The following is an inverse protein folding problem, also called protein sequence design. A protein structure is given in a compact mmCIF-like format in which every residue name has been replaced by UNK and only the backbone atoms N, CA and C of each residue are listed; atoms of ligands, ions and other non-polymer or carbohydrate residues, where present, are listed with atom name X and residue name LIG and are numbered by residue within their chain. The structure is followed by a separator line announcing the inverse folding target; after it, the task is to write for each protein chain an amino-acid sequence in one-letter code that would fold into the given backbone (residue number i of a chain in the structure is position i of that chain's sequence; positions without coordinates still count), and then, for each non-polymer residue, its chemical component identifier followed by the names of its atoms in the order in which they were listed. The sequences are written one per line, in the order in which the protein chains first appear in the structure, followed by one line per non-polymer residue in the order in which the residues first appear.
data_IF_586573811223
#
_entry.id   IF_586573811223
#
_cell.length_a   1.000
_cell.length_b   1.000
_cell.length_c   1.000
_cell.angle_alpha   90.00
_cell.angle_beta   90.00
_cell.angle_gamma   90.00
#
_symmetry.space_group_name_H-M   'P 1'
#
loop_
_entity.id
_entity.type
_entity.pdbx_description
1 polymer ?
#
# COMPACT_ATOMS: atom_id res chain seq x y z
N UNK A 1 -12.16 73.23 0.51
CA UNK A 1 -11.18 72.71 0.98
C UNK A 1 -10.73 71.02 1.23
N UNK A 2 -10.32 70.05 0.25
CA UNK A 2 -10.80 68.88 0.21
C UNK A 2 -9.71 68.10 1.44
N UNK A 3 -9.57 68.26 2.33
CA UNK A 3 -8.61 67.33 3.30
C UNK A 3 -8.78 65.86 3.32
N UNK A 4 -8.02 65.54 2.40
CA UNK A 4 -7.61 64.16 2.19
C UNK A 4 -6.61 63.84 3.75
N UNK A 5 -7.57 62.42 3.95
CA UNK A 5 -6.60 62.46 5.23
C UNK A 5 -5.22 61.25 5.04
N UNK A 6 -4.39 61.53 5.98
CA UNK A 6 -2.71 61.24 5.15
C UNK A 6 -2.76 59.45 5.43
N UNK A 7 -3.54 59.01 5.81
CA UNK A 7 -3.73 57.58 5.42
C UNK A 7 -4.32 56.80 3.86
N UNK A 8 -5.43 57.95 3.58
CA UNK A 8 -6.08 58.21 1.94
C UNK A 8 -4.62 58.64 1.24
N UNK A 9 -3.87 59.69 1.52
CA UNK A 9 -2.77 59.81 0.88
C UNK A 9 -0.98 58.98 0.44
N UNK A 10 -1.09 58.26 1.67
CA UNK A 10 -0.21 57.12 1.61
C UNK A 10 -0.77 55.88 0.32
N UNK A 11 -2.00 56.06 0.53
CA UNK A 11 -2.56 54.86 -0.46
C UNK A 11 -2.44 54.61 -2.32
N UNK A 12 -2.52 56.22 -1.71
CA UNK A 12 -2.05 56.81 -3.32
C UNK A 12 -0.74 56.81 -3.67
N UNK A 13 0.51 57.12 -2.88
CA UNK A 13 1.52 57.29 -3.22
C UNK A 13 2.14 55.44 -3.33
N UNK A 14 1.43 54.55 -2.47
CA UNK A 14 1.71 53.10 -2.95
C UNK A 14 1.46 52.72 -4.30
N UNK A 15 0.00 52.90 -4.57
CA UNK A 15 -0.26 52.71 -5.71
C UNK A 15 -0.22 53.07 -7.33
N UNK A 16 0.90 54.74 -7.31
CA UNK A 16 1.72 55.42 -7.98
C UNK A 16 2.76 54.60 -7.90
N UNK A 17 4.09 53.78 -7.08
CA UNK A 17 5.10 53.52 -7.49
C UNK A 17 4.58 52.21 -7.97
N UNK A 18 3.73 51.20 -7.80
CA UNK A 18 3.79 50.18 -8.45
C UNK A 18 3.66 49.95 -9.53
N UNK A 19 2.67 51.66 -10.20
CA UNK A 19 2.89 51.89 -11.71
C UNK A 19 3.37 52.37 -13.00
N UNK A 20 4.42 53.11 -12.12
CA UNK A 20 5.66 53.49 -12.70
C UNK A 20 6.90 52.71 -12.80
N UNK A 21 6.93 51.23 -12.62
CA UNK A 21 8.02 49.89 -12.96
C UNK A 21 7.20 48.80 -13.80
N UNK A 22 5.68 49.22 -14.23
CA UNK A 22 5.28 47.84 -15.28
C UNK A 22 5.47 48.45 -16.88
N UNK A 23 6.17 49.20 -17.25
CA UNK A 23 6.79 48.81 -19.01
C UNK A 23 7.40 47.99 -19.30
N UNK A 24 8.01 47.12 -18.59
CA UNK A 24 7.94 45.75 -19.06
C UNK A 24 7.25 44.56 -18.50
N UNK A 25 5.39 44.69 -18.84
CA UNK A 25 5.12 43.28 -19.12
C UNK A 25 5.53 42.32 -19.87
N UNK A 26 6.72 41.64 -19.69
CA UNK A 26 6.98 40.87 -20.19
C UNK A 26 5.86 39.44 -19.67
N UNK A 27 4.99 39.47 -21.12
CA UNK A 27 3.98 38.10 -21.15
C UNK A 27 4.59 37.39 -20.50
N UNK A 28 4.04 36.52 -19.60
CA UNK A 28 3.81 35.46 -18.46
C UNK A 28 3.99 34.25 -19.46
N UNK A 29 5.31 33.72 -20.56
CA UNK A 29 4.81 32.55 -21.29
C UNK A 29 4.28 31.44 -20.07
N UNK A 30 3.50 31.18 -20.69
CA UNK A 30 2.50 30.25 -19.97
C UNK A 30 3.58 29.03 -19.93
N UNK A 31 4.22 28.81 -18.77
CA UNK A 31 4.98 27.26 -18.68
C UNK A 31 3.99 26.61 -18.59
N UNK A 32 3.89 25.21 -19.89
CA UNK A 32 2.83 24.06 -19.71
C UNK A 32 4.20 23.24 -18.91
N UNK A 33 3.91 23.33 -17.62
CA UNK A 33 4.75 22.19 -17.06
C UNK A 33 3.95 20.88 -17.70
N UNK A 34 4.87 20.18 -18.23
CA UNK A 34 4.43 18.80 -18.51
C UNK A 34 4.08 17.84 -17.94
N UNK A 35 2.51 17.29 -17.45
CA UNK A 35 2.33 16.81 -16.89
C UNK A 35 2.93 15.91 -16.20
N UNK A 36 3.24 15.84 -15.14
CA UNK A 36 4.57 14.77 -14.78
C UNK A 36 4.03 13.11 -14.82
N UNK A 37 4.48 12.75 -16.08
CA UNK A 37 3.88 11.05 -16.49
C UNK A 37 4.54 10.18 -15.63
N UNK A 38 3.58 9.41 -14.82
CA UNK A 38 4.05 8.11 -13.82
C UNK A 38 4.71 7.34 -14.76
N UNK A 39 6.06 7.67 -14.71
CA UNK A 39 7.50 7.14 -15.91
C UNK A 39 6.93 5.44 -15.80
N UNK A 40 6.22 4.65 -15.37
CA UNK A 40 6.12 3.34 -15.46
C UNK A 40 4.59 3.03 -16.00
N UNK A 41 5.20 2.18 -17.32
CA UNK A 41 3.32 1.55 -18.01
C UNK A 41 2.46 1.15 -17.09
N UNK A 42 1.32 0.84 -17.61
CA UNK A 42 0.72 0.24 -16.41
C UNK A 42 0.71 -1.46 -16.22
N UNK A 43 0.43 -1.50 -15.42
CA UNK A 43 1.60 -3.07 -15.07
C UNK A 43 0.92 -4.34 -15.74
N UNK A 44 1.31 -4.90 -16.82
CA UNK A 44 0.95 -6.01 -17.71
C UNK A 44 0.93 -7.58 -16.62
N UNK A 45 0.05 -7.82 -17.08
CA UNK A 45 -0.24 -9.41 -16.59
C UNK A 45 0.16 -10.49 -17.12
N UNK A 46 1.17 -11.96 -17.23
CA UNK A 46 0.86 -12.64 -18.03
C UNK A 46 -0.01 -13.35 -18.01
N UNK A 47 -0.76 -14.10 -18.90
CA UNK A 47 -1.73 -15.36 -18.82
C UNK A 47 -1.17 -16.27 -18.15
N UNK A 48 -1.97 -17.21 -17.18
CA UNK A 48 -1.81 -18.19 -16.50
C UNK A 48 -2.74 -19.16 -16.94
N UNK A 49 -2.18 -20.76 -16.68
CA UNK A 49 -3.39 -21.98 -16.62
C UNK A 49 -4.32 -21.30 -15.95
N UNK A 50 -4.97 -20.38 -14.87
CA UNK A 50 -5.93 -20.82 -14.09
C UNK A 50 -6.59 -19.38 -14.68
N UNK A 51 -7.80 -19.39 -15.07
CA UNK A 51 -8.83 -18.01 -15.42
C UNK A 51 -9.03 -17.51 -14.52
N UNK A 52 -9.31 -18.04 -13.52
CA UNK A 52 -9.99 -17.14 -12.37
C UNK A 52 -8.96 -16.24 -11.63
N UNK A 53 -7.36 -16.97 -12.07
CA UNK A 53 -6.58 -15.93 -11.79
C UNK A 53 -6.00 -14.85 -12.40
N UNK A 54 -6.55 -14.81 -13.91
CA UNK A 54 -6.67 -14.03 -15.14
C UNK A 54 -7.59 -13.14 -14.66
N UNK A 55 -9.03 -13.59 -14.23
CA UNK A 55 -10.37 -12.89 -14.47
C UNK A 55 -10.03 -11.59 -13.53
N UNK A 56 -9.64 -12.65 -12.18
CA UNK A 56 -9.56 -11.27 -11.12
C UNK A 56 -8.28 -10.37 -11.39
N UNK A 57 -7.12 -10.78 -11.51
CA UNK A 57 -6.28 -9.71 -12.53
C UNK A 57 -6.65 -8.95 -13.27
N UNK A 58 -7.01 -9.16 -14.35
CA UNK A 58 -8.44 -8.49 -15.09
C UNK A 58 -8.82 -7.27 -14.59
N UNK A 59 -9.88 -8.04 -13.69
CA UNK A 59 -10.26 -6.84 -13.04
C UNK A 59 -10.04 -5.91 -12.62
N UNK A 60 -8.52 -6.30 -11.63
CA UNK A 60 -8.08 -5.21 -11.01
C UNK A 60 -7.46 -3.89 -11.71
N UNK A 61 -6.94 -4.89 -12.97
CA UNK A 61 -6.56 -3.82 -14.21
C UNK A 61 -7.54 -2.69 -14.49
N UNK A 62 -8.62 -3.30 -15.06
CA UNK A 62 -9.51 -2.40 -15.57
C UNK A 62 -9.99 -1.40 -14.44
N UNK A 63 -10.12 -2.00 -13.48
CA UNK A 63 -11.33 -1.30 -12.30
C UNK A 63 -10.39 -0.36 -11.48
N UNK A 64 -9.33 -0.91 -11.26
CA UNK A 64 -8.26 0.17 -9.80
C UNK A 64 -6.89 0.36 -10.32
N UNK A 65 -6.16 -0.10 -11.96
CA UNK A 65 -5.16 -0.02 -12.04
C UNK A 65 -5.24 1.33 -13.00
N UNK A 66 -6.15 1.02 -14.14
CA UNK A 66 -6.43 2.04 -15.52
C UNK A 66 -6.67 3.47 -14.90
N UNK A 67 -7.98 3.40 -14.05
CA UNK A 67 -8.26 4.74 -13.46
C UNK A 67 -7.56 5.32 -12.63
N UNK A 68 -6.41 4.41 -11.71
CA UNK A 68 -5.22 5.08 -11.00
C UNK A 68 -4.18 5.66 -11.91
N UNK A 69 -4.00 5.34 -13.04
CA UNK A 69 -2.62 6.06 -14.06
C UNK A 69 -3.36 6.89 -14.95
N UNK A 70 -4.51 6.91 -15.06
CA UNK A 70 -4.95 8.18 -15.81
C UNK A 70 -4.71 9.72 -14.84
N UNK A 71 -4.92 10.18 -15.40
CA UNK A 71 -4.94 11.90 -15.31
C UNK A 71 -6.13 12.35 -14.42
N UNK A 72 -6.05 13.14 -13.71
CA UNK A 72 -6.75 13.70 -12.99
C UNK A 72 -8.51 14.06 -13.73
N UNK A 73 -8.24 14.71 -14.93
CA UNK A 73 -9.37 14.47 -16.01
C UNK A 73 -10.35 13.83 -16.54
N UNK A 74 -9.68 13.03 -16.75
CA UNK A 74 -10.40 11.61 -17.65
C UNK A 74 -10.68 10.80 -17.06
N UNK A 75 -9.88 10.96 -15.73
CA UNK A 75 -10.12 9.98 -14.42
C UNK A 75 -11.89 10.55 -13.92
N UNK A 76 -11.81 11.42 -13.66
CA UNK A 76 -13.22 12.35 -13.41
C UNK A 76 -14.58 11.72 -14.75
N UNK A 77 -13.53 11.88 -15.86
CA UNK A 77 -14.37 11.38 -17.16
C UNK A 77 -15.69 9.95 -16.59
N UNK A 78 -14.37 8.82 -16.10
CA UNK A 78 -14.55 7.83 -16.45
C UNK A 78 -15.27 7.24 -15.12
N UNK A 79 -14.87 8.15 -13.87
CA UNK A 79 -15.79 7.71 -12.83
C UNK A 79 -16.80 8.48 -12.93
N UNK A 80 -17.35 9.66 -13.60
CA UNK A 80 -18.40 10.42 -13.30
C UNK A 80 -19.51 10.42 -14.02
N UNK A 81 -20.57 10.16 -13.12
CA UNK A 81 -22.05 9.97 -14.21
C UNK A 81 -22.46 11.04 -15.11
N UNK A 82 -22.20 11.94 -14.79
CA UNK A 82 -22.63 12.88 -16.06
C UNK A 82 -21.94 13.24 -17.42
N UNK A 83 -20.38 12.17 -17.33
CA UNK A 83 -19.94 11.53 -18.41
C UNK A 83 -20.55 10.13 -19.09
N UNK A 84 -21.09 9.53 -19.16
CA UNK A 84 -21.68 8.58 -18.92
C UNK A 84 -22.34 8.54 -20.56
N UNK A 85 -23.24 9.43 -21.11
CA UNK A 85 -23.95 9.36 -22.13
C UNK A 85 -22.20 9.81 -23.09
N UNK A 86 -21.98 10.45 -22.56
CA UNK A 86 -20.92 10.97 -24.00
C UNK A 86 -19.73 10.05 -23.96
N UNK A 87 -19.50 9.32 -23.02
CA UNK A 87 -18.28 8.20 -23.17
C UNK A 87 -18.97 7.20 -23.94
N UNK A 88 -20.41 7.00 -23.80
CA UNK A 88 -21.39 6.06 -24.73
C UNK A 88 -21.44 6.38 -26.06
N UNK A 89 -21.34 7.34 -26.42
CA UNK A 89 -21.45 8.22 -27.88
C UNK A 89 -20.65 8.43 -28.36
N UNK A 90 -19.56 8.78 -27.78
CA UNK A 90 -18.05 9.39 -28.36
C UNK A 90 -16.95 8.78 -27.28
N UNK A 91 -16.54 7.22 -27.66
CA UNK A 91 -15.19 6.79 -26.97
C UNK A 91 -14.15 7.68 -26.92
N UNK A 92 -13.66 8.05 -25.80
CA UNK A 92 -12.38 8.83 -26.15
C UNK A 92 -11.35 7.26 -25.40
N UNK A 93 -9.97 7.42 -26.64
CA UNK A 93 -8.84 7.16 -26.25
C UNK A 93 -7.82 8.09 -25.57
N UNK A 94 -7.19 7.28 -24.51
CA UNK A 94 -6.09 8.02 -24.06
C UNK A 94 -4.86 6.98 -24.06
N UNK A 95 -3.91 7.60 -24.31
CA UNK A 95 -2.22 7.20 -24.90
C UNK A 95 -1.76 7.30 -23.35
N UNK A 96 -1.81 6.28 -22.14
CA UNK A 96 -1.00 6.13 -20.92
C UNK A 96 0.26 5.37 -21.34
N UNK A 97 1.14 5.89 -20.88
CA UNK A 97 2.67 5.69 -21.12
C UNK A 97 2.64 5.49 -22.81
N UNK A 98 2.81 3.79 -22.93
CA UNK A 98 2.65 3.28 -24.15
C UNK A 98 2.03 2.43 -24.67
N UNK A 99 0.66 2.51 -23.97
CA UNK A 99 -0.24 1.76 -24.40
C UNK A 99 -1.88 2.82 -24.79
N UNK A 100 -2.68 2.26 -25.76
CA UNK A 100 -3.79 3.67 -26.04
C UNK A 100 -5.01 2.47 -24.96
N UNK A 101 -5.74 3.86 -24.42
CA UNK A 101 -6.67 2.58 -23.25
C UNK A 101 -8.00 3.42 -23.70
N UNK A 102 -8.80 2.64 -23.98
CA UNK A 102 -10.28 3.42 -24.24
C UNK A 102 -10.91 3.25 -23.09
N UNK A 103 -11.60 4.71 -22.57
CA UNK A 103 -11.62 5.30 -21.60
C UNK A 103 -13.41 5.16 -21.39
N UNK A 104 -14.06 3.60 -20.67
CA UNK A 104 -15.28 3.37 -20.46
C UNK A 104 -15.98 3.74 -19.14
N UNK A 105 -16.93 4.53 -19.16
CA UNK A 105 -17.95 4.70 -18.03
C UNK A 105 -17.95 3.75 -17.06
N UNK A 106 -17.47 3.59 -15.67
CA UNK A 106 -17.54 2.69 -14.75
C UNK A 106 -18.35 3.19 -13.20
N UNK A 107 -19.17 2.62 -13.10
CA UNK A 107 -20.18 3.05 -11.68
C UNK A 107 -19.49 2.36 -10.46
N UNK A 108 -19.22 3.34 -9.97
CA UNK A 108 -18.61 3.42 -8.38
C UNK A 108 -19.11 1.91 -7.62
N UNK A 109 -20.45 2.17 -7.46
CA UNK A 109 -21.21 1.03 -6.76
C UNK A 109 -21.06 -0.22 -7.19
N UNK A 110 -21.06 -0.89 -8.31
CA UNK A 110 -21.57 -2.05 -9.01
C UNK A 110 -20.24 -2.57 -9.60
N UNK A 111 -19.32 -1.33 -10.08
CA UNK A 111 -18.56 -1.94 -11.68
C UNK A 111 -17.13 -2.50 -10.38
N UNK A 112 -16.55 -1.19 -9.15
CA UNK A 112 -15.60 -1.26 -8.79
C UNK A 112 -15.72 -1.91 -7.20
N UNK A 113 -15.30 -3.58 -7.21
CA UNK A 113 -15.37 -4.49 -6.08
C UNK A 113 -14.39 -3.78 -5.23
N UNK A 114 -14.22 -4.52 -4.10
CA UNK A 114 -13.27 -3.81 -3.66
C UNK A 114 -11.92 -5.22 -3.25
N UNK A 115 -11.13 -3.40 -3.30
CA UNK A 115 -9.68 -3.97 -3.64
C UNK A 115 -8.99 -4.87 -2.78
N UNK A 116 -9.16 -4.78 -1.40
CA UNK A 116 -8.39 -5.33 -0.60
C UNK A 116 -8.71 -6.70 -0.45
N UNK A 117 -10.07 -7.35 -1.12
CA UNK A 117 -10.61 -8.28 -1.26
C UNK A 117 -10.03 -9.50 -2.69
N UNK A 118 -9.89 -8.31 -3.07
CA UNK A 118 -9.31 -8.76 -4.93
C UNK A 118 -7.89 -9.25 -4.38
N UNK A 119 -7.11 -8.21 -4.15
CA UNK A 119 -5.89 -8.75 -3.80
C UNK A 119 -5.29 -9.95 -3.09
N UNK A 120 -6.31 -10.27 -1.73
CA UNK A 120 -6.35 -11.56 -1.20
C UNK A 120 -6.92 -12.06 -1.80
N UNK A 121 -8.35 -12.40 -2.58
CA UNK A 121 -8.35 -13.80 -3.77
C UNK A 121 -7.49 -13.76 -4.57
N UNK A 122 -6.38 -12.93 -5.05
CA UNK A 122 -5.25 -12.98 -6.10
C UNK A 122 -4.01 -13.82 -5.33
N UNK A 123 -3.64 -13.15 -4.11
CA UNK A 123 -2.36 -14.13 -3.35
C UNK A 123 -3.07 -15.34 -2.83
N UNK A 124 -4.34 -16.05 -2.86
CA UNK A 124 -4.76 -16.53 -2.45
C UNK A 124 -4.87 -17.67 -3.73
N UNK A 125 -5.06 -17.54 -4.88
CA UNK A 125 -5.42 -18.19 -5.95
C UNK A 125 -3.65 -18.36 -6.91
N UNK A 126 -2.48 -16.89 -6.40
CA UNK A 126 -1.38 -17.54 -6.97
C UNK A 126 -0.61 -19.05 -5.97
N UNK A 127 -0.97 -18.79 -4.78
CA UNK A 127 -0.33 -19.72 -4.07
C UNK A 127 -1.14 -21.04 -4.27
N UNK A 128 -2.39 -21.35 -4.64
CA UNK A 128 -2.92 -22.37 -5.01
C UNK A 128 -2.46 -22.67 -6.14
N UNK A 129 -1.79 -22.09 -7.21
CA UNK A 129 -1.23 -22.64 -8.16
C UNK A 129 0.26 -22.64 -8.57
N UNK A 130 0.38 -22.09 -7.40
CA UNK A 130 2.23 -22.06 -7.28
C UNK A 130 2.51 -21.05 -8.36
N UNK A 131 1.57 -19.74 -8.53
CA UNK A 131 1.90 -19.13 -9.88
C UNK A 131 2.41 -17.48 -9.41
N UNK A 132 3.71 -17.47 -9.33
CA UNK A 132 4.20 -15.80 -8.64
C UNK A 132 4.72 -15.09 -9.39
N UNK A 133 4.59 -15.74 -11.10
CA UNK A 133 5.42 -14.58 -11.93
C UNK A 133 4.45 -13.11 -11.86
N UNK A 134 3.39 -12.61 -11.62
CA UNK A 134 2.35 -11.38 -11.86
C UNK A 134 2.32 -10.97 -10.79
N UNK A 135 3.09 -11.55 -9.15
CA UNK A 135 3.36 -10.40 -8.10
C UNK A 135 3.88 -9.66 -7.98
N UNK A 136 5.26 -9.47 -8.52
CA UNK A 136 5.53 -8.17 -8.90
C UNK A 136 4.95 -6.91 -9.76
N UNK A 137 4.33 -6.91 -10.66
CA UNK A 137 3.52 -6.33 -11.42
C UNK A 137 2.16 -5.61 -10.94
N UNK A 138 1.51 -6.94 -9.74
CA UNK A 138 0.73 -6.58 -8.90
C UNK A 138 0.92 -6.03 -7.98
N UNK A 139 1.64 -5.78 -7.00
CA UNK A 139 2.39 -4.56 -6.78
C UNK A 139 2.27 -3.72 -6.92
N UNK A 140 3.42 -3.41 -7.90
CA UNK A 140 3.58 -2.24 -8.74
C UNK A 140 2.10 -1.43 -8.65
N UNK A 141 1.29 -2.16 -9.58
CA UNK A 141 -0.18 -1.60 -9.69
C UNK A 141 -0.59 -0.98 -8.70
N UNK A 142 -1.05 -1.43 -7.46
CA UNK A 142 -1.14 -1.28 -6.37
C UNK A 142 -1.08 0.05 -5.91
N UNK A 143 0.33 0.03 -5.69
CA UNK A 143 1.18 1.68 -5.18
C UNK A 143 0.87 2.31 -6.09
N UNK A 144 0.90 2.44 -7.53
CA UNK A 144 0.38 3.34 -7.71
C UNK A 144 -0.53 4.15 -8.50
N UNK A 145 -1.59 2.79 -8.07
CA UNK A 145 -3.03 3.26 -7.66
C UNK A 145 -3.64 4.08 -6.79
N UNK A 146 -2.37 4.04 -5.60
CA UNK A 146 -2.60 4.98 -4.28
C UNK A 146 -3.13 4.05 -3.30
N UNK A 147 -2.82 2.57 -3.46
CA UNK A 147 -3.64 1.70 -2.66
C UNK A 147 -2.85 1.47 -1.15
N UNK A 148 -2.59 1.62 0.05
CA UNK A 148 -2.26 1.31 1.25
C UNK A 148 -2.42 0.16 1.56
N UNK A 149 -1.68 -0.60 1.84
CA UNK A 149 -2.01 -2.24 2.15
C UNK A 149 -1.37 -2.28 3.16
N UNK A 150 -1.71 -3.32 3.99
CA UNK A 150 -1.66 -3.46 5.56
C UNK A 150 -0.37 -3.65 5.72
N UNK A 151 0.29 -3.71 6.62
CA UNK A 151 1.70 -4.38 7.15
C UNK A 151 1.35 -5.66 7.22
N UNK A 152 0.28 -6.59 7.50
CA UNK A 152 -0.07 -7.76 8.14
C UNK A 152 -0.33 -8.41 6.63
N UNK A 153 -0.89 -8.03 5.15
CA UNK A 153 -1.31 -8.33 4.23
C UNK A 153 -0.12 -8.36 3.31
N UNK A 154 0.97 -7.53 3.36
CA UNK A 154 2.24 -7.74 2.89
C UNK A 154 2.99 -8.71 3.44
N UNK A 155 3.30 -9.06 5.01
CA UNK A 155 3.87 -10.15 5.59
C UNK A 155 2.79 -11.51 5.17
N UNK A 156 1.63 -11.55 4.87
CA UNK A 156 1.34 -12.69 4.49
C UNK A 156 1.20 -12.78 3.14
N UNK A 157 1.28 -12.62 1.94
CA UNK A 157 2.00 -12.27 0.45
C UNK A 157 3.11 -13.11 0.67
N UNK A 158 4.29 -12.69 1.63
CA UNK A 158 5.52 -13.05 1.78
C UNK A 158 5.68 -14.49 2.61
N UNK A 159 5.11 -14.92 3.67
CA UNK A 159 4.67 -15.86 4.07
C UNK A 159 4.61 -17.08 3.05
N UNK A 160 3.12 -16.51 2.01
CA UNK A 160 2.90 -17.35 1.42
C UNK A 160 3.61 -17.77 0.00
N UNK A 161 4.13 -17.03 -0.36
CA UNK A 161 5.76 -17.07 -1.43
C UNK A 161 6.79 -17.79 -0.87
N UNK A 162 7.39 -17.62 0.10
CA UNK A 162 8.31 -18.44 1.20
C UNK A 162 7.87 -19.45 1.15
N UNK A 163 6.43 -19.99 1.56
CA UNK A 163 6.29 -21.96 1.40
C UNK A 163 6.28 -22.44 0.27
N UNK A 164 5.75 -21.62 -0.87
CA UNK A 164 6.46 -22.00 -2.53
C UNK A 164 7.78 -22.26 -2.68
N UNK A 165 8.55 -21.70 -2.04
CA UNK A 165 10.06 -21.49 -2.30
C UNK A 165 10.22 -20.54 -3.20
N UNK A 166 9.27 -19.43 -3.43
CA UNK A 166 9.60 -18.19 -4.74
C UNK A 166 10.31 -17.29 -3.57
N UNK A 167 11.26 -17.36 -2.92
CA UNK A 167 11.81 -16.14 -2.55
C UNK A 167 12.64 -14.99 -3.58
N UNK A 168 12.98 -15.90 -4.76
CA UNK A 168 13.71 -14.60 -5.48
C UNK A 168 13.15 -13.91 -6.20
N UNK A 169 11.46 -14.14 -5.98
CA UNK A 169 10.36 -12.97 -6.38
C UNK A 169 10.38 -12.27 -5.34
N UNK A 170 10.71 -12.52 -4.40
CA UNK A 170 10.12 -11.47 -3.35
C UNK A 170 11.41 -10.88 -2.75
N UNK A 171 12.42 -11.08 -3.38
CA UNK A 171 13.58 -10.22 -3.40
C UNK A 171 13.83 -9.10 -4.42
N UNK A 172 13.15 -9.49 -5.97
CA UNK A 172 12.88 -9.01 -7.12
C UNK A 172 11.78 -8.11 -6.10
N UNK A 173 10.66 -8.11 -5.33
CA UNK A 173 10.06 -7.24 -5.00
C UNK A 173 10.46 -6.15 -4.37
N UNK A 174 11.31 -6.60 -3.48
CA UNK A 174 12.22 -5.73 -2.70
C UNK A 174 13.15 -5.10 -3.61
N UNK A 175 14.14 -5.23 -4.24
CA UNK A 175 14.86 -4.27 -4.90
C UNK A 175 14.07 -3.47 -5.67
N UNK A 176 12.66 -3.36 -5.88
CA UNK A 176 12.19 -2.45 -6.64
C UNK A 176 11.10 -2.10 -5.71
N UNK A 177 11.46 -2.28 -4.22
CA UNK A 177 10.62 -1.49 -3.02
C UNK A 177 9.99 -0.12 -2.90
N UNK A 178 10.42 0.91 -4.36
CA UNK A 178 10.16 2.02 -4.29
C UNK A 178 8.92 1.49 -5.53
N UNK A 179 8.43 1.31 -6.33
CA UNK A 179 8.13 0.58 -7.23
C UNK A 179 6.74 -0.38 -6.56
N UNK A 180 6.97 -1.12 -5.92
CA UNK A 180 5.87 -2.38 -5.38
C UNK A 180 5.80 -1.87 -3.73
N UNK A 181 6.11 -1.22 -3.15
CA UNK A 181 6.17 -0.59 -2.31
C UNK A 181 5.90 -2.06 -1.44
N UNK A 182 7.02 -2.72 -1.37
CA UNK A 182 7.23 -3.60 -0.25
C UNK A 182 8.65 -3.64 -0.14
N UNK A 183 8.49 -3.18 1.49
CA UNK A 183 9.57 -3.05 2.07
C UNK A 183 10.34 -3.57 3.50
N UNK A 184 11.57 -3.25 3.73
CA UNK A 184 12.02 -4.37 4.95
C UNK A 184 11.71 -3.43 6.06
N UNK A 185 11.38 -2.06 6.16
CA UNK A 185 10.99 -1.01 7.01
C UNK A 185 9.96 -2.13 7.84
N UNK A 186 8.79 -2.73 6.98
CA UNK A 186 7.75 -3.46 8.06
C UNK A 186 8.36 -4.78 8.72
N UNK A 187 7.90 -4.72 10.18
CA UNK A 187 8.51 -5.87 11.02
C UNK A 187 7.89 -7.25 10.43
N UNK A 188 7.17 -6.91 10.27
CA UNK A 188 6.33 -8.37 9.72
C UNK A 188 6.89 -8.71 8.24
N UNK A 189 7.00 -7.74 7.34
CA UNK A 189 7.93 -8.58 6.40
C UNK A 189 9.29 -8.83 6.70
N UNK A 190 10.11 -8.15 7.07
CA UNK A 190 11.44 -8.39 7.37
C UNK A 190 11.59 -10.08 8.17
N UNK A 191 10.44 -10.17 9.26
CA UNK A 191 10.71 -11.46 10.21
C UNK A 191 9.98 -12.85 9.08
N UNK A 192 8.95 -12.46 8.31
CA UNK A 192 8.52 -13.35 7.70
C UNK A 192 9.76 -13.77 6.22
N UNK A 193 10.68 -12.72 5.71
CA UNK A 193 11.59 -13.35 5.06
C UNK A 193 13.12 -14.25 5.61
N UNK A 194 13.22 -13.24 6.86
CA UNK A 194 14.20 -14.10 7.41
C UNK A 194 13.82 -15.73 8.05
N UNK A 195 12.91 -16.15 8.02
CA UNK A 195 12.21 -17.04 8.77
C UNK A 195 12.19 -18.27 7.27
N UNK A 196 11.97 -17.18 5.91
CA UNK A 196 12.06 -18.29 4.86
C UNK A 196 13.37 -18.52 4.33
N UNK A 197 14.38 -17.55 4.76
CA UNK A 197 15.61 -18.13 4.56
C UNK A 197 16.55 -19.22 5.38
N UNK A 198 15.53 -19.44 6.61
CA UNK A 198 16.20 -20.55 7.70
C UNK A 198 15.12 -21.68 7.01
N UNK A 199 14.15 -21.38 6.78
CA UNK A 199 13.10 -22.56 6.77
C UNK A 199 13.37 -23.53 5.66
N UNK A 200 14.02 -23.08 4.61
CA UNK A 200 14.74 -23.79 3.12
C UNK A 200 15.38 -24.85 3.90
N UNK A 201 16.95 -24.29 3.82
CA UNK A 201 17.87 -25.40 4.32
C UNK A 201 17.28 -26.46 5.64
N UNK A 202 16.31 -25.82 6.70
CA UNK A 202 16.00 -26.64 7.56
C UNK A 202 15.17 -27.73 7.41
N UNK A 203 14.38 -27.40 6.69
CA UNK A 203 13.35 -28.62 5.69
C UNK A 203 13.96 -29.85 5.23
N UNK A 204 15.47 -29.24 4.57
CA UNK A 204 15.84 -30.86 4.10
C UNK A 204 17.39 -30.56 5.04
N UNK A 205 17.35 -30.48 6.43
CA UNK A 205 17.98 -30.99 7.49
C UNK A 205 19.65 -30.66 6.79
N UNK A 206 19.43 -29.45 6.53
CA UNK A 206 20.85 -28.83 5.88
C UNK A 206 21.84 -29.52 5.27
N UNK A 207 21.52 -30.87 4.95
CA UNK A 207 22.41 -31.69 3.92
C UNK A 207 22.14 -31.36 2.36
N UNK A 208 20.92 -30.92 2.02
CA UNK A 208 20.96 -30.36 0.83
C UNK A 208 22.02 -28.66 0.37
N UNK A 209 23.09 -28.82 -0.20
CA UNK A 209 24.02 -28.20 -0.28
C UNK A 209 23.39 -27.24 -1.39
N UNK A 210 22.35 -27.35 -2.44
CA UNK A 210 21.94 -26.35 -3.06
C UNK A 210 20.52 -25.62 -2.56
N UNK A 211 20.07 -26.03 -1.72
CA UNK A 211 18.73 -25.16 -0.90
C UNK A 211 19.89 -24.22 -0.36
N UNK A 212 20.71 -24.76 0.54
CA UNK A 212 21.77 -23.70 1.46
C UNK A 212 22.76 -22.80 0.91
N UNK A 213 23.04 -22.83 -0.51
CA UNK A 213 23.71 -22.32 -1.02
C UNK A 213 22.90 -20.97 -1.71
N UNK A 214 21.81 -21.50 -2.23
CA UNK A 214 20.82 -20.59 -2.41
C UNK A 214 20.08 -19.29 -1.64
N UNK A 215 19.99 -20.04 -0.13
CA UNK A 215 19.85 -19.52 0.64
C UNK A 215 21.07 -18.58 0.96
N UNK A 216 22.11 -18.85 1.03
CA UNK A 216 22.51 -18.28 1.33
C UNK A 216 23.21 -17.24 0.45
N UNK A 217 23.05 -17.26 -1.15
CA UNK A 217 22.93 -15.86 -1.30
C UNK A 217 21.88 -14.95 -1.41
N UNK A 218 20.25 -15.50 -1.18
CA UNK A 218 19.69 -14.77 -1.11
C UNK A 218 19.87 -14.11 0.11
N UNK A 219 20.26 -14.01 1.28
CA UNK A 219 20.60 -13.96 2.72
C UNK A 219 21.71 -12.53 2.43
N UNK A 220 22.60 -12.96 1.45
CA UNK A 220 23.48 -11.38 1.28
C UNK A 220 22.52 -10.50 0.58
N UNK A 221 22.51 -11.00 -1.17
CA UNK A 221 21.11 -9.80 -0.97
C UNK A 221 20.40 -9.21 -0.64
N UNK A 222 19.29 -9.21 0.53
CA UNK A 222 18.53 -9.24 1.46
C UNK A 222 19.84 -8.25 2.73
N UNK A 223 20.82 -8.62 2.85
CA UNK A 223 21.75 -8.07 3.65
C UNK A 223 22.30 -6.48 3.29
N UNK A 224 22.40 -6.43 1.47
CA UNK A 224 22.79 -5.32 0.82
C UNK A 224 21.75 -4.41 0.98
N UNK A 225 20.72 -5.40 0.84
CA UNK A 225 19.19 -4.30 0.78
C UNK A 225 19.08 -3.42 2.01
N UNK A 226 19.43 -4.29 3.41
CA UNK A 226 19.31 -3.35 4.16
C UNK A 226 19.76 -2.68 4.96
N UNK A 227 21.60 -2.38 4.38
CA UNK A 227 22.24 -1.49 4.25
C UNK A 227 21.96 -0.03 3.37
N UNK A 228 20.88 -0.36 2.59
CA UNK A 228 20.39 1.21 1.85
C UNK A 228 19.76 1.75 2.34
N UNK A 229 19.06 3.05 2.72
CA UNK A 229 18.75 4.14 3.32
C UNK A 229 17.01 4.11 2.84
N UNK A 230 16.83 3.08 1.76
CA UNK A 230 15.38 3.02 1.23
C UNK A 230 14.45 2.04 2.00
N UNK A 231 15.46 1.14 2.63
CA UNK A 231 14.47 -0.12 3.54
C UNK A 231 14.42 -0.14 5.00
N UNK A 232 15.79 0.57 5.42
CA UNK A 232 16.06 1.22 6.77
C UNK A 232 14.87 1.40 7.79
N UNK A 233 14.41 0.68 8.68
CA UNK A 233 13.20 1.37 9.40
C UNK A 233 14.07 2.75 10.39
N UNK A 234 13.54 3.84 9.83
CA UNK A 234 13.75 4.63 11.03
C UNK A 234 13.16 4.54 12.03
N UNK A 235 14.26 4.40 13.18
CA UNK A 235 14.16 4.59 14.65
C UNK A 235 12.90 5.90 14.48
N UNK A 236 11.53 4.66 15.06
CA UNK A 236 10.42 5.65 15.99
C UNK A 236 10.65 5.85 17.43
N UNK A 237 11.39 7.06 16.95
CA UNK A 237 11.95 8.07 18.71
C UNK A 237 10.74 8.00 19.32
N UNK A 238 10.35 7.00 20.24
CA UNK A 238 9.31 6.80 21.20
C UNK A 238 9.59 8.01 21.49
N UNK A 239 8.78 9.19 21.52
CA UNK A 239 8.44 10.07 22.63
C UNK A 239 8.03 9.50 23.62
N UNK A 240 8.81 9.35 24.70
CA UNK A 240 8.97 9.04 26.10
C UNK A 240 8.03 10.22 26.47
N UNK A 241 7.11 10.07 27.29
CA UNK A 241 6.13 11.27 27.78
C UNK A 241 6.92 11.25 29.60
N UNK A 242 7.73 12.23 29.38
CA UNK A 242 8.37 12.46 30.74
C UNK A 242 7.35 12.65 31.63
N UNK A 243 7.42 12.06 32.12
CA UNK A 243 6.46 11.70 33.27
C UNK A 243 7.03 12.59 34.37
N UNK A 244 6.79 14.25 35.08
CA UNK A 244 7.54 15.04 35.69
C UNK A 244 6.55 13.88 37.20
N UNK A 245 7.89 14.05 38.04
CA UNK A 245 6.96 13.23 39.46
C UNK A 245 6.93 14.72 40.30
N UNK A 246 6.32 15.42 40.51
CA UNK A 246 5.41 16.44 41.58
C UNK A 246 4.66 15.79 42.32
N UNK A 247 5.28 15.36 43.71
CA UNK A 247 5.09 15.28 45.11
C UNK A 247 3.92 16.28 45.76
N UNK A 248 2.90 15.59 46.17
CA UNK A 248 2.42 16.53 46.67
C UNK A 248 1.82 15.67 48.03
N UNK A 249 2.35 15.10 48.97
CA UNK A 249 1.85 14.77 50.46
C UNK A 249 0.67 15.57 50.96
N UNK A 250 -0.45 15.06 50.88
CA UNK A 250 -1.37 15.40 52.35
C UNK A 250 -1.90 14.00 52.60
N UNK A 251 -2.26 13.30 53.64
CA UNK A 251 -2.92 12.83 54.48
C UNK A 251 -3.90 11.78 54.67
N UNK A 252 -3.89 10.47 55.69
CA UNK A 252 -4.47 9.38 55.15
C UNK A 252 -5.69 9.49 55.99
N UNK A 253 -6.67 8.81 55.26
CA UNK A 253 -8.15 8.22 55.79
C UNK A 253 -8.35 6.81 55.80
N UNK A 254 -7.84 6.32 57.19
CA UNK A 254 -8.72 4.87 57.77
C UNK A 254 -9.86 3.88 56.80
N UNK A 255 -9.19 3.09 56.84
CA UNK A 255 -9.73 1.51 56.43
C UNK A 255 -11.33 1.49 56.93
N UNK A 256 -12.44 0.91 57.03
CA UNK A 256 -12.28 -0.75 57.14
C UNK A 256 -12.75 -2.00 56.37
N UNK A 257 -12.45 -3.27 56.81
CA UNK A 257 -12.42 -4.41 56.72
C UNK A 257 -13.80 -4.78 55.97
N UNK A 258 -14.24 -5.27 55.28
CA UNK A 258 -14.67 -6.73 55.27
C UNK A 258 -13.84 -7.93 53.96
N UNK A 259 -13.76 -8.97 54.12
CA UNK A 259 -13.91 -9.99 54.34
C UNK A 259 -15.51 -10.59 53.52
N UNK A 260 -15.10 -11.30 52.37
CA UNK A 260 -15.99 -12.46 51.74
C UNK A 260 -15.36 -13.34 50.41
N UNK A 261 -14.30 -14.30 50.67
CA UNK A 261 -15.13 -15.71 50.46
C UNK A 261 -14.48 -15.91 48.68
N UNK A 262 -13.75 -16.46 48.61
CA UNK A 262 -14.13 -17.67 47.38
C UNK A 262 -14.74 -18.72 48.12
N UNK A 263 -15.70 -19.66 47.59
CA UNK A 263 -15.60 -20.69 47.13
C UNK A 263 -16.80 -21.15 45.55
N UNK A 264 -16.16 -22.32 44.98
CA UNK A 264 -15.53 -23.30 44.49
C UNK A 264 -15.46 -23.94 43.50
N UNK A 265 -14.95 -24.51 42.65
CA UNK A 265 -14.91 -25.75 41.76
C UNK A 265 -15.38 -26.97 41.92
N UNK A 266 -16.57 -27.79 41.31
CA UNK A 266 -16.72 -28.91 41.22
C UNK A 266 -16.63 -29.18 39.33
N UNK A 267 -15.95 -29.67 38.87
CA UNK A 267 -15.67 -31.54 39.46
C UNK A 267 -16.55 -32.61 38.79
N UNK A 268 -15.48 -33.36 37.74
CA UNK A 268 -16.19 -34.38 37.26
C UNK A 268 -17.49 -34.90 36.42
N UNK A 269 -16.85 -35.49 35.05
CA UNK A 269 -16.76 -36.96 34.77
C UNK A 269 -18.23 -37.46 33.63
N UNK A 270 -17.64 -37.40 32.48
CA UNK A 270 -17.91 -38.50 31.33
C UNK A 270 -18.98 -39.39 31.61
N UNK A 271 -19.08 -40.52 30.93
CA UNK A 271 -19.07 -40.36 29.02
C UNK A 271 -20.67 -41.28 28.61
N UNK A 272 -20.16 -41.12 27.04
CA UNK A 272 -20.73 -42.42 26.56
C UNK A 272 -22.19 -42.79 25.98
N UNK A 273 -22.56 -42.67 25.04
CA UNK A 273 -23.46 -43.45 24.17
C UNK A 273 -23.86 -43.01 22.21
N UNK A 274 -23.01 -43.89 21.04
CA UNK A 274 -23.43 -43.98 20.07
C UNK A 274 -24.82 -44.77 20.19
N UNK A 275 -25.69 -45.61 19.74
CA UNK A 275 -25.97 -45.90 18.45
C UNK A 275 -25.79 -46.25 17.19
N UNK A 276 -25.74 -46.85 16.56
CA UNK A 276 -25.80 -47.64 15.03
C UNK A 276 -26.95 -47.55 14.42
N UNK A 277 -27.73 -47.34 13.57
CA UNK A 277 -28.81 -47.18 12.95
C UNK A 277 -28.83 -47.35 11.35
N UNK A 278 -28.87 -48.41 10.12
CA UNK A 278 -28.91 -48.88 8.87
C UNK A 278 -29.95 -47.66 8.42
#
# INVERSE_FOLDING_TARGET
MNNVCTRCALRLQRTATHSAESSTAARRAFTSSAGRRKHHGIPNFSETANDDLNNVLASMRSTHFIPGYLPKQERRMILGRKYRQQLQDNPVTVNVADEEVNLEWLDREKDIPNRTDLFHRAIDLMASTNNWTNLPSLLTGLKHSGAKLDEKALGKTVRKAASAGRIGIIIQCLQQSTNTGLTLRHEEVLQNVLWALHSTPQLTGWQDEEALLHSLKAANQIALLLETPSTTPTSRRRKTTSSNPTTRVVGPKSSPSSSSSRPCIPGDSKPERTPTGK
#
